data_IF_765144867990
#
_entry.id   IF_765144867990
#
_cell.length_a   1.000
_cell.length_b   1.000
_cell.length_c   1.000
_cell.angle_alpha   90.00
_cell.angle_beta   90.00
_cell.angle_gamma   90.00
#
_symmetry.space_group_name_H-M   'P 1'
#
loop_
_entity.id
_entity.type
_entity.pdbx_description
1 polymer ?
#
# COMPACT_ATOMS: atom_id res chain seq x y z
N UNK A 1 31.77 13.84 15.34
CA UNK A 1 31.22 12.90 14.01
C UNK A 1 29.78 12.21 14.06
N UNK A 2 29.60 11.01 14.83
CA UNK A 2 28.73 10.59 14.98
C UNK A 2 27.42 11.25 15.77
N UNK A 3 28.33 12.21 16.60
CA UNK A 3 26.94 13.03 17.79
C UNK A 3 26.50 13.99 16.87
N UNK A 4 27.25 15.07 16.32
CA UNK A 4 26.92 16.14 14.72
C UNK A 4 26.10 15.46 13.94
N UNK A 5 26.13 13.90 13.98
CA UNK A 5 25.14 14.02 12.39
C UNK A 5 24.02 13.46 13.30
N UNK A 6 24.38 13.61 14.53
CA UNK A 6 23.05 12.97 15.54
C UNK A 6 21.97 14.39 15.74
N UNK A 7 22.69 15.52 16.03
CA UNK A 7 22.31 16.57 16.24
C UNK A 7 21.79 17.42 14.94
N UNK A 8 22.21 17.21 13.95
CA UNK A 8 22.08 17.85 12.25
C UNK A 8 20.79 16.82 11.53
N UNK A 9 20.42 15.63 12.12
CA UNK A 9 19.59 15.10 11.92
C UNK A 9 18.31 15.20 12.82
N UNK A 10 18.53 15.15 14.07
CA UNK A 10 17.34 15.94 14.65
C UNK A 10 17.25 17.52 14.14
N UNK A 11 17.89 17.92 14.02
CA UNK A 11 17.13 19.15 13.97
C UNK A 11 16.67 19.62 12.29
N UNK A 12 17.27 18.36 11.48
CA UNK A 12 16.58 18.25 9.95
C UNK A 12 15.05 17.96 10.10
N UNK A 13 14.48 16.80 11.42
CA UNK A 13 13.42 16.27 11.43
C UNK A 13 12.35 17.32 12.04
N UNK A 14 13.06 18.50 13.09
CA UNK A 14 12.26 19.44 13.45
C UNK A 14 11.92 20.10 12.55
N UNK A 15 12.75 20.92 11.91
CA UNK A 15 12.24 21.95 10.78
C UNK A 15 11.49 21.30 9.67
N UNK A 16 11.72 20.06 9.23
CA UNK A 16 10.53 19.01 8.25
C UNK A 16 9.36 18.65 8.89
N UNK A 17 9.00 19.46 10.36
CA UNK A 17 8.05 17.78 10.75
C UNK A 17 6.44 18.14 10.02
N UNK A 18 6.64 19.12 9.06
CA UNK A 18 5.76 19.03 8.43
C UNK A 18 5.28 18.42 7.29
N UNK A 19 6.55 17.52 6.78
CA UNK A 19 6.81 16.43 6.14
C UNK A 19 5.75 15.37 6.46
N UNK A 20 5.44 14.79 6.10
CA UNK A 20 4.37 13.56 6.71
C UNK A 20 5.95 12.14 6.14
N UNK A 21 6.44 12.13 5.26
CA UNK A 21 7.64 11.14 5.41
C UNK A 21 8.43 11.62 6.51
N UNK A 22 9.39 12.85 6.90
CA UNK A 22 9.92 13.24 7.66
C UNK A 22 9.41 12.74 8.83
N UNK A 23 7.86 12.80 9.26
CA UNK A 23 7.72 12.47 10.70
C UNK A 23 7.42 10.72 10.55
N UNK A 24 7.12 10.37 9.74
CA UNK A 24 7.24 9.12 9.59
C UNK A 24 7.99 8.42 9.63
N UNK A 25 9.16 8.95 9.41
CA UNK A 25 10.92 8.58 9.74
C UNK A 25 11.41 9.20 11.18
N UNK A 26 10.87 10.12 11.74
CA UNK A 26 11.16 10.31 12.86
C UNK A 26 10.53 9.47 13.49
N UNK A 27 9.13 9.65 13.76
CA UNK A 27 8.14 8.48 14.53
C UNK A 27 9.06 7.10 14.58
N UNK A 28 9.07 6.63 13.52
CA UNK A 28 10.55 4.88 13.22
C UNK A 28 11.01 4.71 13.89
N UNK A 29 12.48 6.29 14.01
CA UNK A 29 13.39 6.72 14.63
C UNK A 29 13.42 6.19 16.04
N UNK A 30 12.39 7.24 16.85
CA UNK A 30 12.05 7.30 18.13
C UNK A 30 11.52 6.36 19.11
N UNK A 31 10.93 5.24 17.84
CA UNK A 31 10.27 3.95 18.46
C UNK A 31 8.77 4.21 18.69
N UNK A 32 8.28 5.57 18.26
CA UNK A 32 6.32 5.80 18.15
C UNK A 32 5.73 5.57 17.67
N UNK A 33 6.40 5.39 16.23
CA UNK A 33 5.68 4.63 14.99
C UNK A 33 5.90 3.24 14.88
N UNK A 34 5.61 2.19 14.59
CA UNK A 34 5.80 1.03 14.05
C UNK A 34 6.59 1.22 12.62
N UNK A 35 7.82 0.26 12.17
CA UNK A 35 8.51 0.55 11.14
C UNK A 35 7.28 -0.22 10.15
N UNK A 36 6.65 -1.20 10.71
CA UNK A 36 5.91 -1.88 9.75
C UNK A 36 4.81 -0.92 8.63
N UNK A 37 4.61 0.41 9.42
CA UNK A 37 3.93 1.08 8.72
C UNK A 37 4.05 1.45 7.50
N UNK A 38 5.82 1.94 6.89
CA UNK A 38 6.50 2.48 6.04
C UNK A 38 6.54 0.93 5.29
N UNK A 39 6.47 -0.38 5.60
CA UNK A 39 6.79 -1.44 4.95
C UNK A 39 5.10 -1.75 4.45
N UNK A 40 4.20 -1.72 5.04
CA UNK A 40 3.50 -1.53 4.50
C UNK A 40 2.58 -1.16 3.07
N UNK A 41 3.18 0.34 3.71
CA UNK A 41 2.56 1.27 2.09
C UNK A 41 3.44 1.20 1.42
N UNK A 42 4.76 0.68 1.07
CA UNK A 42 5.62 0.28 0.45
C UNK A 42 4.98 -1.36 -0.48
N UNK A 43 4.51 -2.07 0.53
CA UNK A 43 4.32 -3.11 -0.18
C UNK A 43 2.65 -2.98 -0.99
N UNK A 44 1.86 -2.30 -0.54
CA UNK A 44 0.17 -1.93 -0.96
C UNK A 44 0.73 -1.07 -2.38
N UNK A 45 1.66 -0.32 -2.51
CA UNK A 45 2.18 0.66 -3.67
C UNK A 45 2.82 -0.31 -4.58
N UNK A 46 3.77 -1.37 -4.18
CA UNK A 46 4.02 -2.48 -5.13
C UNK A 46 3.24 -3.42 -5.39
N UNK A 47 2.39 -3.75 -4.96
CA UNK A 47 0.96 -4.84 -5.13
C UNK A 47 0.00 -3.76 -6.60
N UNK A 48 0.02 -2.94 -6.31
CA UNK A 48 -0.75 -2.14 -7.22
C UNK A 48 0.04 -2.11 -8.22
N UNK A 49 1.11 -1.81 -8.64
CA UNK A 49 2.40 -1.41 -9.57
C UNK A 49 2.42 -3.07 -10.36
N UNK A 50 2.44 -4.15 -9.57
CA UNK A 50 2.61 -5.50 -10.20
C UNK A 50 1.11 -5.43 -10.94
N UNK A 51 0.23 -5.44 -10.16
CA UNK A 51 -1.13 -5.90 -10.92
C UNK A 51 -1.91 -4.95 -12.10
N UNK A 52 -1.17 -3.91 -11.98
CA UNK A 52 -1.57 -2.68 -13.34
C UNK A 52 -0.52 -3.13 -14.70
N UNK A 53 0.39 -3.90 -14.47
CA UNK A 53 1.35 -4.53 -15.03
C UNK A 53 1.02 -5.74 -15.54
N UNK A 54 0.30 -6.74 -14.71
CA UNK A 54 -0.54 -7.71 -14.94
C UNK A 54 -1.61 -7.51 -16.01
N UNK A 55 -2.47 -6.38 -15.81
CA UNK A 55 -3.62 -6.32 -16.79
C UNK A 55 -3.31 -5.37 -17.76
N UNK A 56 -2.02 -4.58 -17.94
CA UNK A 56 -1.74 -4.22 -19.25
C UNK A 56 -1.18 -5.29 -20.25
N UNK A 57 -1.00 -6.68 -19.73
CA UNK A 57 -0.47 -7.83 -20.62
C UNK A 57 -1.61 -8.50 -20.53
N UNK A 58 -2.70 -8.84 -20.15
CA UNK A 58 -3.79 -9.06 -20.60
C UNK A 58 -4.88 -8.48 -21.28
N UNK A 59 -5.29 -7.12 -21.10
CA UNK A 59 -5.63 -6.24 -22.07
C UNK A 59 -4.66 -6.20 -23.66
N UNK A 60 -3.31 -6.40 -23.74
CA UNK A 60 -2.83 -6.84 -24.77
C UNK A 60 -3.08 -8.34 -25.65
N UNK A 61 -3.15 -9.11 -25.11
CA UNK A 61 -3.99 -10.39 -25.32
C UNK A 61 -5.27 -10.28 -25.36
N UNK A 62 -6.30 -9.81 -25.10
CA UNK A 62 -6.97 -9.26 -25.75
C UNK A 62 -7.61 -8.32 -26.78
N UNK A 63 -6.71 -7.90 -26.99
CA UNK A 63 -6.61 -7.08 -28.38
C UNK A 63 -6.32 -8.01 -29.39
N UNK A 64 -4.95 -8.67 -29.19
CA UNK A 64 -4.37 -9.51 -30.02
C UNK A 64 -5.50 -10.53 -30.34
N UNK A 65 -6.30 -11.25 -30.14
CA UNK A 65 -7.43 -12.76 -30.48
C UNK A 65 -8.56 -12.06 -30.95
N UNK A 66 -9.02 -10.44 -30.57
CA UNK A 66 -10.18 -9.54 -31.12
C UNK A 66 -9.74 -10.17 -32.70
N UNK A 67 -8.43 -8.99 -32.49
CA UNK A 67 -7.53 -9.06 -34.27
C UNK A 67 -7.15 -10.09 -34.54
N UNK A 68 -7.02 -11.28 -34.40
CA UNK A 68 -6.86 -12.44 -34.75
C UNK A 68 -7.91 -12.94 -35.16
N UNK A 69 -8.93 -13.31 -34.39
CA UNK A 69 -10.53 -13.71 -34.88
C UNK A 69 -11.14 -13.11 -35.97
N UNK A 70 -10.50 -11.66 -36.36
CA UNK A 70 -10.79 -10.72 -37.25
C UNK A 70 -9.69 -10.99 -38.69
N UNK A 71 -8.62 -11.38 -38.34
CA UNK A 71 -7.63 -11.86 -39.22
C UNK A 71 -7.99 -13.74 -40.50
N UNK A 72 -8.70 -14.29 -39.01
CA UNK A 72 -9.08 -15.72 -39.41
C UNK A 72 -10.37 -15.84 -40.27
N UNK A 73 -11.23 -14.62 -40.22
CA UNK A 73 -12.12 -14.71 -40.67
C UNK A 73 -11.82 -14.03 -42.47
N UNK A 74 -10.70 -13.73 -42.85
CA UNK A 74 -9.32 -13.36 -43.88
C UNK A 74 -8.93 -14.18 -44.32
N UNK A 75 -8.01 -14.92 -43.97
CA UNK A 75 -7.56 -16.14 -44.40
C UNK A 75 -7.30 -17.35 -43.70
N UNK A 76 -7.60 -18.55 -45.11
CA UNK A 76 -7.21 -20.02 -44.77
C UNK A 76 -5.87 -20.49 -44.50
N UNK A 77 -5.25 -21.34 -44.04
CA UNK A 77 -4.06 -21.87 -43.54
C UNK A 77 -2.90 -21.76 -42.56
N UNK A 78 -2.56 -22.84 -42.11
CA UNK A 78 -2.06 -22.89 -40.68
C UNK A 78 -0.57 -23.47 -40.76
N UNK A 79 0.12 -22.01 -39.68
CA UNK A 79 1.25 -23.13 -38.65
C UNK A 79 1.51 -21.97 -37.96
N UNK A 80 2.32 -22.31 -36.66
CA UNK A 80 3.35 -21.51 -35.94
C UNK A 80 2.63 -21.30 -34.55
N UNK A 81 3.55 -20.62 -33.41
CA UNK A 81 3.68 -21.82 -32.40
C UNK A 81 3.49 -21.28 -31.03
N UNK A 82 2.82 -21.69 -30.34
CA UNK A 82 2.59 -21.70 -29.01
C UNK A 82 3.34 -20.53 -28.12
N UNK A 83 2.85 -19.73 -27.07
CA UNK A 83 3.92 -18.75 -26.77
C UNK A 83 4.37 -19.38 -25.36
N UNK A 84 5.36 -18.95 -24.61
CA UNK A 84 6.40 -19.50 -23.84
C UNK A 84 6.05 -18.71 -22.37
N UNK A 85 5.67 -19.56 -21.31
CA UNK A 85 5.37 -19.21 -20.04
C UNK A 85 6.94 -18.52 -19.26
N UNK A 86 6.86 -16.96 -19.33
CA UNK A 86 7.55 -16.01 -18.07
C UNK A 86 7.00 -16.44 -16.64
N UNK A 87 7.78 -16.60 -15.82
CA UNK A 87 7.49 -16.76 -14.43
C UNK A 87 8.03 -15.27 -13.52
N UNK A 88 7.17 -15.04 -12.99
CA UNK A 88 7.90 -13.75 -12.30
C UNK A 88 7.42 -13.51 -10.99
N UNK A 89 8.89 -13.97 -10.46
CA UNK A 89 8.67 -13.53 -8.62
C UNK A 89 9.67 -12.43 -8.69
N UNK A 90 9.39 -11.38 -8.32
CA UNK A 90 9.89 -10.23 -7.96
C UNK A 90 10.24 -9.97 -6.63
N UNK A 91 11.26 -9.65 -5.63
CA UNK A 91 11.39 -9.04 -5.11
C UNK A 91 11.44 -7.89 -4.53
N UNK A 92 11.31 -7.62 -3.02
CA UNK A 92 11.19 -5.94 -2.72
C UNK A 92 12.64 -5.15 -3.05
N UNK A 93 13.35 -5.83 -3.64
CA UNK A 93 14.86 -5.09 -4.08
C UNK A 93 14.84 -4.82 -5.40
N UNK A 94 13.46 -5.20 -6.52
CA UNK A 94 13.81 -5.01 -7.79
C UNK A 94 12.95 -3.57 -8.09
N UNK A 95 12.90 -2.86 -6.86
CA UNK A 95 12.15 -1.45 -7.59
C UNK A 95 13.01 -0.51 -8.29
N UNK A 96 14.16 -0.58 -7.77
CA UNK A 96 15.42 0.35 -8.56
C UNK A 96 16.11 -0.26 -10.05
N UNK A 97 15.20 -2.11 -9.69
CA UNK A 97 16.14 -1.93 -11.04
C UNK A 97 15.06 -2.59 -12.65
N UNK A 98 13.67 -1.81 -11.49
CA UNK A 98 12.73 -1.81 -12.24
C UNK A 98 13.15 -0.54 -13.57
N UNK A 99 13.14 0.26 -12.26
CA UNK A 99 13.34 1.76 -12.67
C UNK A 99 14.69 2.26 -13.74
N UNK A 100 15.13 0.99 -14.04
CA UNK A 100 16.72 1.21 -15.27
C UNK A 100 16.37 0.12 -16.20
N UNK A 101 15.38 -0.86 -15.78
CA UNK A 101 14.96 -1.59 -17.62
C UNK A 101 13.46 -0.94 -17.84
N UNK A 102 12.93 0.17 -17.56
CA UNK A 102 11.87 0.98 -17.75
C UNK A 102 11.79 1.70 -18.52
N UNK A 103 13.25 2.02 -18.81
CA UNK A 103 13.41 2.98 -20.17
C UNK A 103 13.65 2.53 -21.56
N UNK A 104 13.55 1.29 -21.77
CA UNK A 104 13.90 0.83 -23.25
C UNK A 104 12.59 0.35 -23.68
N UNK A 105 11.29 0.04 -23.06
CA UNK A 105 10.39 -0.37 -23.50
C UNK A 105 9.00 0.69 -23.52
N UNK A 106 8.63 1.85 -24.26
CA UNK A 106 7.38 2.19 -24.56
C UNK A 106 5.99 1.50 -24.08
N UNK A 107 5.95 0.59 -23.61
CA UNK A 107 4.66 -0.23 -23.24
C UNK A 107 3.91 -0.59 -22.31
N UNK A 108 4.59 0.42 -21.37
CA UNK A 108 3.28 0.63 -19.77
C UNK A 108 2.00 1.61 -20.21
N UNK A 109 1.39 1.48 -21.12
CA UNK A 109 0.60 2.50 -21.29
C UNK A 109 -1.26 1.43 -21.23
N UNK A 110 -2.10 2.25 -21.00
CA UNK A 110 -3.42 1.82 -20.94
C UNK A 110 -4.27 2.66 -21.08
N UNK A 111 -5.40 2.63 -21.36
CA UNK A 111 -6.49 3.20 -21.64
C UNK A 111 -7.06 4.05 -20.43
N UNK A 112 -7.96 4.79 -20.25
CA UNK A 112 -8.50 5.42 -19.00
C UNK A 112 -9.66 4.33 -18.44
N UNK A 113 -10.43 3.57 -19.23
CA UNK A 113 -11.08 2.62 -19.65
C UNK A 113 -10.43 1.60 -18.19
N UNK A 114 -9.53 1.47 -19.18
CA UNK A 114 -8.83 -0.17 -19.10
C UNK A 114 -8.21 0.13 -17.29
N UNK A 115 -7.42 1.19 -17.25
CA UNK A 115 -7.05 1.50 -15.70
C UNK A 115 -8.01 2.04 -14.62
N UNK A 116 -9.26 2.82 -14.67
CA UNK A 116 -9.91 2.54 -14.03
C UNK A 116 -10.47 1.69 -13.74
N UNK A 117 -11.02 0.28 -14.53
CA UNK A 117 -11.24 -0.64 -13.86
C UNK A 117 -10.54 -1.40 -13.74
N UNK A 118 -9.27 -1.12 -13.70
CA UNK A 118 -7.98 -1.97 -13.59
C UNK A 118 -8.07 -1.29 -11.52
N UNK A 119 -8.03 -0.37 -10.91
CA UNK A 119 -8.26 -0.13 -10.08
C UNK A 119 -9.23 -0.49 -9.34
N UNK A 120 -10.65 -0.42 -10.08
CA UNK A 120 -11.70 -0.97 -9.33
C UNK A 120 -11.37 -2.59 -9.22
N UNK A 121 -11.64 -3.33 -9.79
CA UNK A 121 -10.60 -4.86 -9.95
C UNK A 121 -9.60 -4.96 -8.65
N UNK A 122 -8.97 -4.35 -8.63
CA UNK A 122 -8.11 -4.31 -7.17
C UNK A 122 -8.37 -4.39 -6.42
N UNK A 123 -8.82 -2.61 -5.81
CA UNK A 123 -9.50 -2.46 -4.40
C UNK A 123 -10.91 -2.74 -4.04
N UNK A 124 -11.46 -4.02 -3.97
CA UNK A 124 -12.52 -4.65 -4.00
C UNK A 124 -13.38 -3.92 -2.37
N UNK A 125 -12.58 -3.02 -1.33
CA UNK A 125 -12.90 -2.20 -0.63
C UNK A 125 -13.06 -0.60 0.03
N UNK A 126 -12.48 -0.05 -1.36
CA UNK A 126 -12.65 1.36 -1.26
C UNK A 126 -13.94 2.00 -2.01
N UNK A 127 -14.44 2.73 -2.22
CA UNK A 127 -15.72 3.62 -2.26
C UNK A 127 -15.43 3.97 -3.39
N UNK A 128 -16.36 3.82 -4.36
CA UNK A 128 -16.53 4.67 -5.63
C UNK A 128 -15.69 6.00 -6.00
N UNK A 129 -15.84 6.82 -4.67
CA UNK A 129 -15.18 8.05 -4.72
C UNK A 129 -13.68 7.95 -4.62
N UNK A 130 -13.47 7.29 -3.48
CA UNK A 130 -11.85 7.21 -3.55
C UNK A 130 -11.41 6.81 -4.52
N UNK A 131 -12.02 5.87 -5.47
CA UNK A 131 -11.47 4.93 -6.83
C UNK A 131 -11.31 6.12 -7.66
N UNK A 132 -12.43 7.18 -7.96
CA UNK A 132 -12.56 8.38 -8.75
C UNK A 132 -11.74 9.09 -8.17
N UNK A 133 -11.03 9.73 -7.22
CA UNK A 133 -10.07 10.35 -6.55
C UNK A 133 -8.84 9.67 -7.28
N UNK A 134 -8.24 8.50 -6.62
CA UNK A 134 -7.45 8.14 -6.89
C UNK A 134 -7.02 8.07 -8.78
N UNK A 135 -7.86 7.72 -9.93
CA UNK A 135 -8.13 8.19 -10.88
C UNK A 135 -8.21 9.81 -11.57
N UNK A 136 -8.61 10.52 -10.65
CA UNK A 136 -8.19 11.85 -10.96
C UNK A 136 -6.89 12.11 -10.73
N UNK A 137 -6.13 11.78 -9.66
CA UNK A 137 -4.74 12.32 -9.27
C UNK A 137 -3.93 11.53 -9.96
N UNK A 138 -4.02 10.48 -10.80
CA UNK A 138 -3.33 10.05 -11.47
C UNK A 138 -3.17 10.94 -12.99
N UNK A 139 -4.69 11.47 -13.44
CA UNK A 139 -4.38 12.34 -15.00
C UNK A 139 -4.11 13.52 -14.04
N UNK A 140 -3.93 13.90 -13.37
CA UNK A 140 -3.22 15.42 -12.40
C UNK A 140 -1.73 15.18 -12.89
N UNK A 141 -1.32 14.13 -11.87
CA UNK A 141 0.32 14.14 -12.07
C UNK A 141 0.53 13.72 -13.79
N UNK A 142 0.00 13.29 -14.34
CA UNK A 142 0.28 12.53 -16.03
C UNK A 142 0.31 14.11 -16.83
N UNK A 143 -0.54 15.29 -16.85
CA UNK A 143 -0.77 16.69 -17.04
C UNK A 143 -1.21 16.34 -18.36
N UNK A 144 -2.03 15.34 -19.14
CA UNK A 144 -2.00 14.84 -20.25
C UNK A 144 -3.35 15.02 -20.75
N UNK A 145 -3.43 15.53 -21.45
CA UNK A 145 -5.17 15.54 -23.14
C UNK A 145 -5.18 14.34 -23.88
N UNK A 146 -4.57 13.19 -23.31
CA UNK A 146 -4.37 11.75 -23.90
C UNK A 146 -5.34 10.90 -23.23
N UNK A 147 -6.08 9.90 -24.09
CA UNK A 147 -6.77 8.68 -23.76
C UNK A 147 -6.05 7.82 -23.34
N UNK A 148 -4.62 7.49 -22.78
CA UNK A 148 -3.79 6.78 -22.71
C UNK A 148 -2.95 7.23 -21.01
N UNK A 149 -3.34 6.15 -20.52
CA UNK A 149 -2.42 6.58 -18.72
C UNK A 149 -1.27 5.48 -18.99
N UNK A 150 -0.29 6.53 -18.74
CA UNK A 150 1.60 5.97 -18.79
C UNK A 150 1.85 5.63 -17.22
N UNK A 151 1.04 4.71 -16.55
CA UNK A 151 1.04 4.69 -15.67
C UNK A 151 2.53 4.29 -14.54
N UNK A 152 3.44 4.03 -15.26
CA UNK A 152 4.86 3.47 -14.73
C UNK A 152 5.44 5.34 -14.17
N UNK A 153 4.96 6.15 -15.10
CA UNK A 153 5.42 7.34 -14.48
C UNK A 153 4.99 7.94 -12.84
N UNK A 154 3.68 6.97 -12.61
CA UNK A 154 2.79 7.89 -11.68
C UNK A 154 3.61 7.10 -10.02
N UNK A 155 4.65 6.38 -10.69
CA UNK A 155 5.29 5.29 -9.45
C UNK A 155 6.65 5.91 -9.20
N UNK A 156 7.16 6.86 -10.00
CA UNK A 156 8.47 7.38 -9.67
C UNK A 156 8.23 8.55 -8.80
N UNK A 157 9.65 8.80 -7.86
CA UNK A 157 9.61 10.13 -7.29
C UNK A 157 10.38 10.98 -7.84
N UNK A 158 10.01 12.55 -7.91
CA UNK A 158 10.59 13.12 -8.36
C UNK A 158 12.24 13.49 -7.54
N UNK A 159 13.13 14.59 -8.26
CA UNK A 159 14.58 14.53 -7.51
C UNK A 159 14.75 15.07 -5.97
N UNK A 160 13.46 15.75 -5.51
CA UNK A 160 13.35 15.86 -4.16
C UNK A 160 13.16 14.24 -3.41
N UNK A 161 12.80 13.13 -4.22
CA UNK A 161 12.19 12.00 -3.51
C UNK A 161 10.59 11.95 -3.74
N UNK A 162 10.06 13.04 -3.68
CA UNK A 162 8.61 13.39 -3.60
C UNK A 162 8.09 12.31 -4.33
N UNK A 163 6.28 12.01 -3.79
CA UNK A 163 5.29 11.28 -4.74
C UNK A 163 4.91 11.78 -5.61
N UNK A 164 4.46 11.66 -6.91
CA UNK A 164 3.14 12.58 -7.79
C UNK A 164 2.19 12.38 -6.77
N UNK A 165 1.05 13.60 -6.83
CA UNK A 165 -0.23 13.36 -6.57
C UNK A 165 -1.27 12.09 -5.81
N UNK A 166 -1.13 11.46 -7.14
CA UNK A 166 -1.45 9.52 -7.52
C UNK A 166 -1.41 8.90 -5.85
N UNK A 167 -0.05 8.49 -5.61
CA UNK A 167 1.01 7.84 -4.39
C UNK A 167 0.61 8.72 -3.12
N UNK A 168 0.48 9.96 -2.84
CA UNK A 168 0.25 10.68 -1.71
C UNK A 168 -1.11 10.67 -2.06
N UNK A 169 -2.20 10.98 -2.59
CA UNK A 169 -3.46 10.21 -2.36
C UNK A 169 -4.09 8.89 -2.06
N UNK A 170 -2.98 7.64 -2.37
CA UNK A 170 -3.00 6.18 -2.42
C UNK A 170 -2.64 5.96 -0.47
N UNK A 171 -1.44 6.73 -0.32
CA UNK A 171 -1.01 6.75 0.85
C UNK A 171 -1.96 7.12 1.94
N UNK A 172 -2.64 8.46 1.94
CA UNK A 172 -3.64 9.39 2.35
C UNK A 172 -4.83 8.54 2.47
N UNK A 173 -5.46 8.17 2.04
CA UNK A 173 -6.42 6.71 1.77
C UNK A 173 -5.96 5.75 2.87
N UNK A 174 -4.61 5.16 2.47
CA UNK A 174 -4.37 3.86 3.60
C UNK A 174 -4.16 4.42 4.89
N UNK A 175 -4.14 5.48 4.81
CA UNK A 175 -3.52 6.51 6.65
C UNK A 175 -5.47 6.67 7.30
N UNK A 176 -6.42 6.91 6.35
CA UNK A 176 -7.65 6.83 6.57
C UNK A 176 -7.95 5.85 6.87
N UNK A 177 -8.06 5.36 5.97
CA UNK A 177 -8.63 2.88 6.32
C UNK A 177 -7.88 3.00 7.82
N UNK A 178 -6.93 3.00 7.93
CA UNK A 178 -6.14 2.94 9.37
C UNK A 178 -6.90 3.24 10.83
N UNK A 179 -7.01 4.73 10.27
CA UNK A 179 -7.72 5.41 10.95
C UNK A 179 -9.46 5.06 11.50
N UNK A 180 -10.03 4.71 10.47
CA UNK A 180 -11.38 4.28 10.71
C UNK A 180 -11.22 3.17 11.07
N UNK A 181 -10.25 2.35 10.75
CA UNK A 181 -10.51 0.77 11.79
C UNK A 181 -10.29 0.76 13.42
N UNK A 182 -9.59 2.09 13.79
CA UNK A 182 -8.96 2.60 14.82
C UNK A 182 -10.47 3.19 15.70
N UNK A 183 -11.21 3.72 14.65
CA UNK A 183 -12.24 4.77 15.35
C UNK A 183 -13.57 3.28 15.64
N UNK A 184 -13.43 2.54 15.01
CA UNK A 184 -14.67 1.41 14.86
C UNK A 184 -13.99 0.45 15.80
N UNK A 185 -12.95 0.55 16.48
CA UNK A 185 -12.72 0.08 17.82
C UNK A 185 -12.70 0.33 19.27
N UNK A 186 -13.06 1.48 19.02
CA UNK A 186 -13.10 2.21 20.19
C UNK A 186 -14.19 2.25 20.87
N UNK A 187 -15.66 1.96 20.11
CA UNK A 187 -17.44 2.01 20.77
C UNK A 187 -17.15 0.48 21.46
N UNK A 188 -15.86 -0.19 20.91
CA UNK A 188 -16.31 -1.86 21.61
C UNK A 188 -15.58 -1.75 23.08
N UNK A 189 -14.52 -0.99 23.20
CA UNK A 189 -13.72 -0.77 24.06
C UNK A 189 -13.58 -0.55 24.93
N UNK A 190 -14.33 0.98 24.44
CA UNK A 190 -15.28 2.03 25.79
C UNK A 190 -15.45 1.56 27.09
N UNK A 191 -15.89 0.01 26.76
CA UNK A 191 -16.89 -0.19 28.04
C UNK A 191 -16.25 -1.06 29.54
N UNK A 192 -14.73 -0.89 29.26
CA UNK A 192 -13.43 -1.38 29.83
C UNK A 192 -12.49 -0.36 30.50
N UNK A 193 -12.34 -0.42 32.07
CA UNK A 193 -11.23 0.42 32.42
C UNK A 193 -9.72 0.27 32.58
N UNK A 194 -9.70 -0.97 32.29
CA UNK A 194 -7.87 -1.63 31.47
C UNK A 194 -8.34 -2.74 30.76
N UNK A 195 -7.77 -3.00 29.51
CA UNK A 195 -7.73 -3.05 28.43
C UNK A 195 -6.74 -4.63 28.33
N UNK A 196 -7.45 -5.97 28.97
CA UNK A 196 -6.71 -7.26 28.73
C UNK A 196 -6.32 -7.63 27.36
N UNK A 197 -5.27 -8.39 27.42
CA UNK A 197 -4.94 -9.21 25.85
C UNK A 197 -6.19 -9.86 25.12
N UNK A 198 -6.95 -10.50 25.83
CA UNK A 198 -8.13 -11.07 25.61
C UNK A 198 -9.21 -10.28 25.38
N UNK A 199 -9.57 -9.31 25.81
CA UNK A 199 -10.36 -8.23 24.96
C UNK A 199 -10.42 -7.56 23.93
N UNK A 200 -8.93 -7.20 23.83
CA UNK A 200 -8.38 -6.72 22.09
C UNK A 200 -8.63 -7.27 21.56
N UNK A 201 -7.89 -8.60 21.49
CA UNK A 201 -8.17 -9.80 20.57
C UNK A 201 -10.05 -9.77 20.10
N UNK A 202 -10.65 -10.15 21.01
CA UNK A 202 -11.98 -10.19 20.93
C UNK A 202 -12.65 -8.85 20.36
N UNK A 203 -12.09 -7.62 20.64
CA UNK A 203 -12.80 -6.23 19.86
C UNK A 203 -12.31 -6.16 18.36
N UNK A 204 -10.77 -6.79 18.51
CA UNK A 204 -10.03 -6.83 16.82
C UNK A 204 -11.18 -7.89 15.64
N UNK A 205 -11.52 -9.15 16.65
CA UNK A 205 -12.08 -10.34 15.81
C UNK A 205 -13.86 -9.83 15.41
N UNK A 206 -14.31 -8.98 16.32
CA UNK A 206 -15.79 -8.38 16.46
C UNK A 206 -15.46 -7.43 14.72
N UNK A 207 -14.46 -6.42 14.28
CA UNK A 207 -14.77 -6.00 13.33
C UNK A 207 -13.89 -6.65 11.83
N UNK A 208 -12.69 -7.53 12.48
CA UNK A 208 -12.37 -8.44 11.25
C UNK A 208 -12.26 -9.86 11.83
N UNK A 209 -12.96 -10.62 10.98
CA UNK A 209 -13.79 -11.98 11.82
C UNK A 209 -12.07 -12.92 11.10
N UNK A 210 -11.86 -12.19 9.67
CA UNK A 210 -10.95 -13.24 8.98
C UNK A 210 -9.27 -12.81 9.09
N UNK A 211 -8.81 -12.02 10.11
CA UNK A 211 -7.57 -11.56 10.68
C UNK A 211 -7.12 -12.72 10.88
N UNK A 212 -5.98 -12.70 10.44
CA UNK A 212 -4.90 -14.07 10.27
C UNK A 212 -4.50 -13.79 12.08
N UNK A 213 -3.63 -15.12 12.62
CA UNK A 213 -3.23 -15.18 13.92
C UNK A 213 -1.91 -14.54 13.67
N UNK A 214 -1.41 -14.14 12.95
CA UNK A 214 0.26 -13.79 13.13
C UNK A 214 -0.05 -12.27 12.67
N UNK A 215 -1.35 -11.90 12.16
CA UNK A 215 -1.70 -10.28 12.05
C UNK A 215 -2.04 -9.72 13.92
N UNK A 216 -2.73 -10.82 14.28
CA UNK A 216 -3.24 -10.53 15.25
C UNK A 216 -2.23 -10.02 16.06
N UNK A 217 -1.37 -11.63 16.05
CA UNK A 217 -0.28 -11.11 17.43
C UNK A 217 0.89 -10.80 17.12
N UNK A 218 0.96 -10.06 15.94
CA UNK A 218 1.73 -8.47 15.68
C UNK A 218 1.13 -7.54 16.24
N UNK A 219 0.22 -7.33 16.34
CA UNK A 219 -0.82 -6.03 16.87
C UNK A 219 -0.78 -6.46 18.36
N UNK A 220 -0.62 -7.53 18.93
CA UNK A 220 -0.39 -7.64 20.26
C UNK A 220 0.50 -7.53 20.73
N UNK A 221 1.31 -8.05 20.26
CA UNK A 221 2.79 -7.56 20.21
C UNK A 221 2.99 -6.08 20.40
N UNK A 222 2.77 -4.99 19.79
CA UNK A 222 3.12 -3.97 19.30
C UNK A 222 2.08 -3.11 20.44
N UNK A 223 0.82 -3.25 20.70
CA UNK A 223 -0.10 -2.41 21.75
C UNK A 223 0.32 -3.09 22.94
N UNK A 224 0.69 -3.66 23.16
CA UNK A 224 1.21 -4.72 24.66
C UNK A 224 2.68 -4.17 24.84
N UNK A 225 3.09 -4.05 24.07
CA UNK A 225 4.85 -4.11 23.90
C UNK A 225 5.84 -5.03 24.28
N UNK A 226 5.20 -6.68 24.25
CA UNK A 226 5.61 -7.70 24.31
C UNK A 226 6.64 -8.07 23.51
N UNK A 227 8.06 -8.56 24.37
CA UNK A 227 9.05 -8.98 23.17
C UNK A 227 9.01 -10.05 22.81
N UNK A 228 8.57 -10.90 24.00
CA UNK A 228 8.46 -12.54 23.74
C UNK A 228 7.22 -12.71 24.23
N UNK A 229 6.69 -13.46 23.44
CA UNK A 229 4.87 -14.38 23.58
C UNK A 229 5.51 -15.59 24.99
N UNK A 230 6.38 -16.33 25.25
CA UNK A 230 6.66 -16.98 26.15
C UNK A 230 6.84 -16.05 27.76
N UNK A 231 6.73 -15.17 27.76
CA UNK A 231 6.67 -14.24 28.94
C UNK A 231 5.23 -13.87 29.33
N UNK A 232 4.17 -14.50 28.74
CA UNK A 232 2.37 -13.55 28.61
C UNK A 232 2.00 -13.82 29.99
N UNK A 233 2.70 -14.39 30.65
CA UNK A 233 1.62 -14.73 32.49
C UNK A 233 1.35 -12.93 33.03
N UNK A 234 2.13 -11.83 32.52
CA UNK A 234 2.17 -10.83 33.35
C UNK A 234 2.30 -9.49 32.02
N UNK A 235 1.25 -9.80 30.87
CA UNK A 235 1.34 -8.37 30.54
C UNK A 235 0.03 -7.29 30.93
N UNK A 236 0.86 -6.17 31.45
CA UNK A 236 -0.22 -4.73 32.28
C UNK A 236 -1.09 -4.78 31.16
N UNK A 237 -2.55 -4.99 31.55
CA UNK A 237 -3.70 -4.62 31.18
C UNK A 237 -3.63 -2.51 30.78
N UNK A 238 -3.68 -2.19 29.63
CA UNK A 238 -3.71 -0.69 29.06
C UNK A 238 -4.64 -0.16 29.54
N UNK A 239 -4.50 1.22 29.37
CA UNK A 239 -5.61 1.95 29.25
C UNK A 239 -6.75 2.65 28.30
N UNK A 240 -7.75 2.74 27.45
CA UNK A 240 -8.17 3.30 26.35
C UNK A 240 -7.27 4.19 25.48
N UNK A 241 -6.79 5.73 26.26
CA UNK A 241 -5.27 6.16 25.28
C UNK A 241 -4.63 5.85 25.10
N UNK A 242 -3.84 4.82 25.42
CA UNK A 242 -2.65 4.33 25.40
C UNK A 242 -2.45 3.06 24.62
N UNK A 243 -3.43 2.58 24.83
CA UNK A 243 -4.11 1.75 23.77
C UNK A 243 -4.13 2.31 22.83
N UNK A 244 -5.43 3.67 22.32
CA UNK A 244 -5.71 3.98 21.16
C UNK A 244 -4.55 4.71 19.75
N UNK A 245 -3.83 5.26 21.48
CA UNK A 245 -2.73 5.56 20.56
C UNK A 245 -1.61 5.41 20.27
N UNK A 246 -1.46 3.76 20.53
CA UNK A 246 -0.36 2.75 20.32
C UNK A 246 -0.94 1.94 18.67
N UNK A 247 -1.91 2.19 18.47
CA UNK A 247 -3.16 1.32 17.47
C UNK A 247 -2.53 2.46 16.37
N UNK A 248 -3.01 3.82 16.42
CA UNK A 248 -3.17 4.53 15.63
C UNK A 248 -1.20 4.78 14.98
N UNK A 249 -0.33 4.41 15.41
CA UNK A 249 0.77 4.32 15.12
C UNK A 249 1.42 2.66 14.77
N UNK A 250 0.66 2.03 15.19
CA UNK A 250 0.81 0.36 14.31
C UNK A 250 0.71 0.26 12.70
N UNK A 251 1.29 -0.30 12.00
CA UNK A 251 0.12 -0.74 10.62
C UNK A 251 -0.86 -1.49 11.05
N UNK A 252 -1.65 -1.12 11.67
CA UNK A 252 -3.38 -2.02 12.02
C UNK A 252 -4.44 -1.46 10.18
N UNK A 253 -4.24 -2.78 9.74
CA UNK A 253 -5.38 -2.28 8.59
C UNK A 253 -6.11 -3.57 8.60
N UNK A 254 -7.57 -3.31 8.30
CA UNK A 254 -8.97 -4.17 8.04
C UNK A 254 -8.15 -5.45 6.77
N UNK A 255 -8.38 -6.45 6.82
CA UNK A 255 -7.95 -7.60 6.01
C UNK A 255 -9.13 -7.82 5.10
#
# INVERSE_FOLDING_TARGET
>A
MAIEMGYNLHDACQRYRNSERINLFWGILTGQIEEMVYHHQMRSISQLLQYLIKMKTLYSFQQESISSKAREAIVSEPNSPLPVKVNYRLSLFSMKQYQESAVMHNKLVMTEEQFFESLNNFYTDKTSLQIDELFQSAKQDLQYPKESIAFSLLFMQDDEGRFGKFLSTLIRQINQEKLSYVEQLKPILLGYSLISVSQFSRAIHMIDANISQNELNRYIQWVFSIKDFHSSQQVKPLDLEDLLRRLENCACFKH
#
